data_IF_501728123449
#
_entry.id   IF_501728123449
#
_cell.length_a   1.000
_cell.length_b   1.000
_cell.length_c   1.000
_cell.angle_alpha   90.00
_cell.angle_beta   90.00
_cell.angle_gamma   90.00
#
_symmetry.space_group_name_H-M   'P 1'
#
loop_
_entity.id
_entity.type
_entity.pdbx_description
1 polymer ?
#
# COMPACT_ATOMS: atom_id res chain seq x y z
N UNK A 1 -0.03 -25.53 -7.55
CA UNK A 1 -0.22 -24.20 -7.53
C UNK A 1 1.34 -23.98 -6.31
N UNK A 2 2.58 -23.16 -6.40
CA UNK A 2 3.42 -22.66 -6.05
C UNK A 2 2.59 -22.46 -4.07
N UNK A 3 2.94 -23.49 -2.81
CA UNK A 3 2.50 -23.12 -2.05
C UNK A 3 3.21 -22.43 -1.17
N UNK A 4 2.98 -21.03 -1.36
CA UNK A 4 3.72 -20.49 -0.22
C UNK A 4 3.96 -20.53 0.83
N UNK A 5 5.17 -20.70 1.70
CA UNK A 5 4.67 -20.95 3.20
C UNK A 5 4.61 -20.02 4.16
N UNK A 6 4.21 -20.25 5.37
CA UNK A 6 4.16 -19.17 6.01
C UNK A 6 5.39 -18.51 6.21
N UNK A 7 6.68 -18.95 6.27
CA UNK A 7 7.97 -17.73 6.49
C UNK A 7 7.86 -16.80 5.09
N UNK A 8 7.24 -17.56 3.96
CA UNK A 8 7.39 -16.29 2.76
C UNK A 8 6.18 -15.66 2.75
N UNK A 9 5.20 -15.35 3.54
CA UNK A 9 4.18 -14.40 3.71
C UNK A 9 4.74 -13.54 4.36
N UNK A 10 5.25 -13.67 5.90
CA UNK A 10 5.42 -13.03 6.51
C UNK A 10 6.77 -12.17 6.02
N UNK A 11 7.67 -12.53 5.67
CA UNK A 11 8.90 -11.96 4.73
C UNK A 11 8.18 -10.26 4.11
N UNK A 12 7.34 -11.35 3.51
CA UNK A 12 6.48 -10.35 2.07
C UNK A 12 5.76 -9.04 2.97
N UNK A 13 5.03 -9.45 4.11
CA UNK A 13 4.40 -8.50 4.55
C UNK A 13 5.15 -7.56 4.95
N UNK A 14 6.21 -7.95 5.95
CA UNK A 14 7.39 -7.16 6.41
C UNK A 14 8.01 -6.52 5.80
N UNK A 15 8.08 -7.06 4.82
CA UNK A 15 9.20 -5.82 4.08
C UNK A 15 8.32 -4.88 3.08
N UNK A 16 7.31 -5.45 2.26
CA UNK A 16 6.10 -4.60 1.95
C UNK A 16 5.86 -3.12 3.12
N UNK A 17 5.70 -3.61 4.40
CA UNK A 17 5.20 -2.61 5.97
C UNK A 17 6.75 -1.65 5.98
N UNK A 18 7.87 -2.06 5.69
CA UNK A 18 9.36 -1.23 5.78
C UNK A 18 9.36 -0.22 4.44
N UNK A 19 9.33 -1.14 3.31
CA UNK A 19 9.07 -0.22 1.70
C UNK A 19 7.92 1.11 1.88
N UNK A 20 7.17 1.33 2.85
CA UNK A 20 6.11 1.98 3.19
C UNK A 20 6.26 2.94 3.61
N UNK A 21 6.74 2.41 5.05
CA UNK A 21 7.38 3.43 6.05
C UNK A 21 8.48 4.33 5.40
N UNK A 22 9.37 3.76 4.75
CA UNK A 22 10.23 4.04 3.85
C UNK A 22 10.14 5.41 3.03
N UNK A 23 8.90 5.06 2.22
CA UNK A 23 8.37 6.17 1.29
C UNK A 23 7.57 7.57 2.10
N UNK A 24 6.75 6.91 3.23
CA UNK A 24 6.36 7.76 4.12
C UNK A 24 7.48 8.93 4.68
N UNK A 25 8.30 8.36 4.87
CA UNK A 25 9.82 8.91 6.11
C UNK A 25 10.58 9.94 4.52
N UNK A 26 10.27 9.48 3.56
CA UNK A 26 11.11 10.64 2.25
C UNK A 26 9.62 11.19 1.88
N UNK A 27 8.97 11.39 2.42
CA UNK A 27 7.81 12.58 1.99
C UNK A 27 7.92 13.49 2.65
N UNK A 28 8.03 15.14 1.86
CA UNK A 28 8.25 16.34 2.28
C UNK A 28 7.18 17.07 1.48
N UNK A 29 6.87 18.41 2.10
CA UNK A 29 5.82 18.89 1.69
C UNK A 29 6.03 19.20 0.30
N UNK A 30 6.70 19.51 -0.10
CA UNK A 30 7.16 20.27 -1.79
C UNK A 30 6.83 18.90 -2.67
N UNK A 31 6.88 17.61 -2.63
CA UNK A 31 7.13 16.02 -3.31
C UNK A 31 5.53 15.51 -2.62
N UNK A 32 4.89 16.00 -2.05
CA UNK A 32 3.60 15.51 -1.26
C UNK A 32 2.46 15.13 -2.24
N UNK A 33 2.46 16.32 -2.81
CA UNK A 33 1.21 16.10 -4.00
C UNK A 33 1.42 14.92 -4.90
N UNK A 34 2.88 14.44 -5.43
CA UNK A 34 3.34 13.41 -6.15
C UNK A 34 3.14 12.12 -5.66
N UNK A 35 3.64 12.26 -4.12
CA UNK A 35 3.98 10.71 -3.27
C UNK A 35 2.69 10.72 -2.85
N UNK A 36 1.86 11.16 -2.45
CA UNK A 36 0.73 10.67 -1.24
C UNK A 36 0.24 10.10 -2.32
N UNK A 37 -0.51 10.07 -3.48
CA UNK A 37 -1.37 9.02 -3.83
C UNK A 37 -0.84 7.43 -4.23
N UNK A 38 0.51 7.43 -4.38
CA UNK A 38 1.56 6.32 -4.53
C UNK A 38 1.20 5.69 -2.98
N UNK A 39 1.76 6.47 -2.08
CA UNK A 39 1.25 6.09 -0.45
C UNK A 39 0.20 4.91 -0.20
N UNK A 40 -1.30 5.76 -0.67
CA UNK A 40 -2.53 5.52 -0.32
C UNK A 40 -2.21 3.99 -1.35
N UNK A 41 -2.02 3.86 -2.21
CA UNK A 41 -2.10 2.66 -3.19
C UNK A 41 -1.40 1.35 -2.87
N UNK A 42 -0.13 2.11 -2.23
CA UNK A 42 0.85 0.71 -1.41
C UNK A 42 0.09 0.56 -0.30
N UNK A 43 -0.36 1.84 0.50
CA UNK A 43 -1.59 1.44 1.66
C UNK A 43 -2.27 0.33 1.63
N UNK A 44 -3.36 0.54 0.44
CA UNK A 44 -4.65 -0.42 0.23
C UNK A 44 -3.68 -2.01 -0.58
N UNK A 45 -2.79 -1.79 -1.12
CA UNK A 45 -2.23 -2.74 -1.44
C UNK A 45 -1.69 -3.86 -0.18
N UNK A 46 -1.36 -3.23 0.59
CA UNK A 46 -0.59 -3.98 2.00
C UNK A 46 -2.42 -4.12 3.15
N UNK A 47 -3.11 -3.66 2.75
CA UNK A 47 -4.49 -4.07 3.58
C UNK A 47 -5.29 -5.51 2.81
N UNK A 48 -4.70 -5.09 1.54
CA UNK A 48 -5.19 -6.46 0.24
C UNK A 48 -4.43 -7.91 0.44
N UNK A 49 -2.89 -7.70 0.65
CA UNK A 49 -2.01 -8.22 1.26
C UNK A 49 -2.06 -9.24 2.59
N UNK A 50 -2.35 -8.45 3.28
CA UNK A 50 -2.68 -8.98 4.50
C UNK A 50 -4.31 -9.86 4.42
N UNK A 51 -5.64 -9.00 3.92
CA UNK A 51 -6.23 -10.30 3.85
C UNK A 51 -6.35 -11.62 3.09
N UNK A 52 -5.49 -11.30 2.35
CA UNK A 52 -4.97 -12.55 1.46
C UNK A 52 -3.87 -13.51 1.99
N UNK A 53 -3.18 -12.89 2.95
CA UNK A 53 -2.30 -14.25 3.95
C UNK A 53 -3.01 -14.65 4.97
N UNK A 54 -4.08 -13.80 5.17
CA UNK A 54 -5.18 -14.81 6.44
C UNK A 54 -6.14 -15.47 6.13
N UNK A 55 -6.58 -15.94 4.68
CA UNK A 55 -7.71 -16.38 4.23
C UNK A 55 -7.38 -18.40 5.11
N UNK A 56 -8.65 -18.63 5.38
CA UNK A 56 -8.26 -20.24 6.14
C UNK A 56 -8.02 -21.29 5.67
N UNK A 57 -7.51 -21.04 3.91
CA UNK A 57 -7.17 -21.93 3.02
C UNK A 57 -5.49 -22.19 2.90
N UNK A 58 -4.92 -21.15 3.72
CA UNK A 58 -3.46 -20.94 3.93
C UNK A 58 -3.02 -21.40 5.40
N UNK A 59 -1.82 -21.78 4.93
CA UNK A 59 -1.35 -22.31 6.11
C UNK A 59 -0.48 -21.32 7.59
N UNK A 60 -1.16 -19.83 6.84
CA UNK A 60 -1.19 -19.29 7.66
C UNK A 60 -2.89 -18.89 9.23
N UNK A 61 -2.65 -20.05 10.01
CA UNK A 61 -3.48 -20.00 10.72
C UNK A 61 -3.20 -18.18 11.78
N UNK A 62 -4.35 -18.30 12.28
CA UNK A 62 -4.38 -17.58 13.11
C UNK A 62 -3.71 -17.56 14.57
N UNK A 63 -2.67 -16.39 14.53
CA UNK A 63 -1.55 -16.18 15.52
C UNK A 63 -1.53 -14.94 16.56
N UNK A 64 -0.24 -14.55 17.08
CA UNK A 64 0.46 -13.37 17.27
C UNK A 64 1.25 -12.81 16.34
N UNK A 65 1.36 -13.45 15.29
CA UNK A 65 2.10 -12.46 14.19
C UNK A 65 0.43 -11.64 13.48
N UNK A 66 -0.73 -12.35 13.04
CA UNK A 66 -2.03 -11.59 12.96
C UNK A 66 -1.97 -10.07 13.71
N UNK A 67 -1.87 -10.47 14.75
CA UNK A 67 -2.05 -8.73 15.50
C UNK A 67 -1.09 -8.16 15.37
N UNK A 68 0.39 -8.56 14.98
CA UNK A 68 1.28 -7.34 15.04
C UNK A 68 0.88 -7.08 13.22
N UNK A 69 0.40 -7.98 12.65
CA UNK A 69 0.03 -7.27 10.93
C UNK A 69 -1.15 -6.09 11.03
N UNK A 70 -2.04 -6.16 11.93
CA UNK A 70 -2.86 -5.43 12.06
C UNK A 70 -2.60 -4.10 12.75
N UNK A 71 -1.37 -4.31 13.81
CA UNK A 71 -1.05 -2.93 14.31
C UNK A 71 -0.26 -2.41 13.73
N UNK A 72 0.60 -3.18 12.57
CA UNK A 72 1.20 -1.80 11.24
C UNK A 72 0.36 -1.87 10.47
N UNK A 73 -0.84 -2.32 10.46
CA UNK A 73 -1.77 -1.69 9.29
C UNK A 73 -2.48 -0.47 10.12
N UNK A 74 -2.12 -0.44 11.17
CA UNK A 74 -2.58 0.75 12.13
C UNK A 74 -1.76 1.78 12.60
N UNK A 75 -0.37 1.43 12.48
CA UNK A 75 0.65 2.28 12.45
C UNK A 75 0.96 3.02 11.33
N UNK A 76 0.58 2.37 9.82
CA UNK A 76 0.49 3.24 8.50
C UNK A 76 -0.57 4.50 8.18
N UNK A 77 -1.80 3.55 8.84
CA UNK A 77 -2.88 4.48 8.68
C UNK A 77 -3.21 5.89 9.56
N UNK A 78 -2.53 5.75 10.75
CA UNK A 78 -1.82 7.05 11.43
C UNK A 78 -0.76 8.10 10.93
N UNK A 79 0.51 7.18 10.45
CA UNK A 79 1.30 8.28 9.70
C UNK A 79 0.43 8.46 8.52
N UNK A 80 0.04 8.01 7.95
CA UNK A 80 -0.46 8.69 6.39
C UNK A 80 -1.83 10.05 6.82
N UNK A 81 -2.61 10.02 8.15
CA UNK A 81 -3.47 10.64 8.37
C UNK A 81 -2.93 12.47 8.49
N UNK A 82 -1.48 12.41 9.01
CA UNK A 82 -1.12 13.51 8.93
C UNK A 82 -0.32 14.28 7.42
N UNK A 83 -0.28 13.46 6.78
CA UNK A 83 0.29 14.01 5.57
C UNK A 83 -1.29 14.09 4.75
N UNK A 84 -1.96 13.25 4.45
CA UNK A 84 -3.51 14.02 4.03
C UNK A 84 -4.02 15.04 4.64
N UNK A 85 -3.70 15.87 5.76
CA UNK A 85 -3.95 17.00 6.36
C UNK A 85 -3.18 18.12 6.16
N UNK A 86 -2.29 17.75 5.36
CA UNK A 86 -1.30 18.62 4.81
C UNK A 86 -1.45 19.24 2.97
N UNK A 87 -2.21 18.17 2.39
CA UNK A 87 -2.91 18.31 1.40
C UNK A 87 -4.13 19.17 0.98
N UNK A 88 -4.25 19.79 0.28
CA UNK A 88 -5.67 20.46 -0.89
C UNK A 88 -5.36 19.19 -1.53
N UNK A 89 -6.33 18.53 -1.32
CA UNK A 89 -6.84 17.32 -2.28
C UNK A 89 -7.84 18.34 -3.74
N UNK A 90 -8.09 19.29 -3.75
CA UNK A 90 -8.49 20.51 -4.45
C UNK A 90 -7.45 20.80 -4.76
N UNK A 91 -6.76 20.95 -4.81
CA UNK A 91 -5.78 20.92 -5.44
C UNK A 91 -5.20 20.35 -6.80
N UNK A 92 -4.97 21.51 -7.83
CA UNK A 92 -4.90 21.19 -9.32
C UNK A 92 -3.36 20.54 -9.57
N UNK A 93 -2.53 20.30 -8.53
CA UNK A 93 -1.32 19.45 -8.38
C UNK A 93 -1.46 17.71 -8.46
N UNK A 94 -2.09 18.16 -6.87
CA UNK A 94 -2.94 16.31 -6.53
C UNK A 94 -3.80 16.00 -7.60
N UNK A 95 -4.24 16.69 -7.83
CA UNK A 95 -5.45 16.32 -9.09
C UNK A 95 -4.92 15.79 -10.51
N UNK A 96 -3.86 16.48 -10.75
CA UNK A 96 -2.99 15.74 -12.35
C UNK A 96 -2.57 14.69 -11.61
N UNK A 97 -1.66 14.06 -10.51
CA UNK A 97 -1.15 12.77 -9.92
C UNK A 97 -1.69 12.21 -10.34
N UNK A 98 -3.27 12.50 -9.63
CA UNK A 98 -4.39 11.44 -9.36
C UNK A 98 -4.91 10.75 -11.01
N UNK A 99 -4.62 11.94 -11.73
CA UNK A 99 -5.35 11.59 -13.26
C UNK A 99 -4.35 10.58 -13.88
N UNK A 100 -2.39 11.43 -13.82
CA UNK A 100 -1.45 10.52 -14.18
C UNK A 100 -1.70 8.95 -13.86
N UNK A 101 -2.06 8.69 -12.85
CA UNK A 101 -2.32 7.45 -12.12
C UNK A 101 -3.21 6.70 -13.05
N UNK A 102 -4.70 6.94 -12.49
CA UNK A 102 -5.60 6.67 -13.22
C UNK A 102 -5.48 6.42 -15.03
N UNK A 103 -4.34 6.99 -15.15
CA UNK A 103 -4.12 6.76 -16.79
C UNK A 103 -3.23 5.43 -17.10
N UNK A 104 -1.94 5.78 -16.08
CA UNK A 104 -0.82 4.81 -16.30
C UNK A 104 -1.95 3.54 -15.97
N UNK A 105 -2.92 3.45 -15.57
CA UNK A 105 -3.35 2.16 -14.76
C UNK A 105 -4.43 1.71 -15.59
N UNK A 106 -5.18 2.35 -16.54
CA UNK A 106 -6.15 2.19 -17.30
C UNK A 106 -5.28 1.28 -18.88
N UNK A 107 -4.02 2.38 -19.06
CA UNK A 107 -2.93 1.73 -20.48
C UNK A 107 -3.03 0.43 -20.42
N UNK A 108 -2.36 0.07 -18.89
CA UNK A 108 -1.65 -2.11 -19.13
C UNK A 108 -3.13 -2.90 -18.97
N UNK A 109 -4.30 -1.84 -19.36
CA UNK A 109 -5.45 -2.97 -19.18
C UNK A 109 -6.06 -3.14 -20.69
N UNK A 110 -5.64 -2.71 -21.78
CA UNK A 110 -6.03 -1.93 -23.11
C UNK A 110 -4.89 -2.21 -23.75
N UNK A 111 -3.90 -3.08 -23.84
CA UNK A 111 -3.36 -3.89 -24.93
C UNK A 111 -3.74 -5.59 -25.06
N UNK A 112 -4.88 -5.34 -25.63
CA UNK A 112 -4.92 -6.44 -26.65
C UNK A 112 -4.25 -6.62 -27.58
N UNK A 113 -2.74 -7.57 -27.81
CA UNK A 113 -2.42 -7.82 -28.39
C UNK A 113 -2.93 -7.70 -29.86
N UNK A 114 -2.41 -7.28 -31.15
CA UNK A 114 -2.77 -7.59 -32.65
C UNK A 114 -2.58 -9.13 -32.82
#
# INVERSE_FOLDING_TARGET
MPTHTPETWKSLILNSYEMILSEIDSASEENLPEVYPKLVILYEFFRLLRGEAFKSTRPFGIGDFQKEVYKMEDDLAQKLKPLEAKLDIKDSKTSYHLDLMKKSFSLHYFNPKP
#
